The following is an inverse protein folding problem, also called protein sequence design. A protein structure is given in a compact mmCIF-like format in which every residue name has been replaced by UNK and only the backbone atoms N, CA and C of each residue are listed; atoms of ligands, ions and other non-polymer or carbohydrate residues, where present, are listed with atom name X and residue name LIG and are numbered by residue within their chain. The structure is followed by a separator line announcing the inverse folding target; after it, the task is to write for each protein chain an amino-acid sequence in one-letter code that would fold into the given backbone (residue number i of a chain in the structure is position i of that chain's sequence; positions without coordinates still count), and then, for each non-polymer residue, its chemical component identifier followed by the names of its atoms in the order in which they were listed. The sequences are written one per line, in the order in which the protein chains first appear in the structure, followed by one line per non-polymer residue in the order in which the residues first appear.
data_IF_983514301474
#
_entry.id   IF_983514301474
#
_cell.length_a   1.000
_cell.length_b   1.000
_cell.length_c   1.000
_cell.angle_alpha   90.00
_cell.angle_beta   90.00
_cell.angle_gamma   90.00
#
_symmetry.space_group_name_H-M   'P 1'
#
loop_
_entity.id
_entity.type
_entity.pdbx_description
1 polymer ?
#
# COMPACT_ATOMS: atom_id res chain seq x y z
N UNK A 1 -13.96 12.66 -20.46
CA UNK A 1 -13.95 10.67 -20.42
C UNK A 1 -14.61 10.12 -19.65
N UNK A 2 -15.26 9.46 -20.19
CA UNK A 2 -15.98 8.34 -19.21
C UNK A 2 -15.78 6.89 -19.44
N UNK A 3 -15.97 6.45 -18.39
CA UNK A 3 -16.30 4.63 -18.45
C UNK A 3 -16.23 3.65 -17.29
N UNK A 4 -16.20 2.15 -17.12
CA UNK A 4 -16.45 1.59 -16.44
C UNK A 4 -15.18 1.05 -15.60
N UNK A 5 -15.15 0.92 -13.61
CA UNK A 5 -14.02 0.63 -13.20
C UNK A 5 -13.86 -0.92 -13.11
N UNK A 6 -14.62 -1.64 -13.88
CA UNK A 6 -14.27 -2.93 -14.64
C UNK A 6 -13.43 -3.14 -15.38
N UNK A 7 -12.96 -1.60 -16.28
CA UNK A 7 -12.35 -1.70 -17.08
C UNK A 7 -11.08 -1.49 -16.56
N UNK A 8 -10.98 -0.26 -16.31
CA UNK A 8 -9.65 0.55 -15.47
C UNK A 8 -9.93 1.02 -14.21
N UNK A 9 -8.74 0.62 -13.13
CA UNK A 9 -9.27 0.56 -12.05
C UNK A 9 -8.99 2.19 -11.72
N UNK A 10 -9.08 2.65 -10.63
CA UNK A 10 -8.65 4.02 -9.88
C UNK A 10 -7.61 4.38 -9.58
N UNK A 11 -6.98 3.19 -9.38
CA UNK A 11 -4.96 3.34 -8.92
C UNK A 11 -4.65 3.76 -10.72
N UNK A 12 -4.80 2.81 -11.91
CA UNK A 12 -4.57 2.95 -13.02
C UNK A 12 -4.96 4.45 -13.50
N UNK A 13 -5.87 4.88 -13.45
CA UNK A 13 -6.81 6.27 -13.22
C UNK A 13 -5.40 7.86 -12.99
N UNK A 14 -5.29 7.26 -11.63
CA UNK A 14 -4.85 8.36 -10.64
C UNK A 14 -3.09 7.97 -11.95
N UNK A 15 -2.86 6.97 -11.49
CA UNK A 15 -0.90 6.77 -12.33
C UNK A 15 -0.98 7.57 -13.53
N UNK A 16 -2.38 7.21 -14.34
CA UNK A 16 -2.24 7.67 -16.03
C UNK A 16 -2.03 9.41 -15.47
N UNK A 17 -2.98 9.99 -15.12
CA UNK A 17 -3.07 11.50 -15.30
C UNK A 17 -2.34 12.09 -14.37
N UNK A 18 -1.67 11.59 -12.97
CA UNK A 18 -0.65 11.93 -12.58
C UNK A 18 0.63 12.26 -13.66
N UNK A 19 1.50 11.29 -14.07
CA UNK A 19 2.23 10.73 -14.78
C UNK A 19 2.66 11.96 -16.07
N UNK A 20 0.77 12.27 -16.38
CA UNK A 20 1.27 12.69 -17.26
C UNK A 20 0.79 14.53 -16.98
N UNK A 21 1.06 14.63 -15.72
CA UNK A 21 1.08 16.24 -15.20
C UNK A 21 -0.22 17.06 -15.61
N UNK A 22 -1.49 16.20 -15.79
CA UNK A 22 -3.14 16.77 -15.89
C UNK A 22 -3.44 16.81 -14.43
N UNK A 23 -4.26 18.33 -15.24
CA UNK A 23 -5.07 18.82 -14.28
C UNK A 23 -6.60 18.18 -14.30
N UNK A 24 -7.09 17.65 -13.28
CA UNK A 24 -8.80 16.81 -13.87
C UNK A 24 -9.25 16.30 -12.66
N UNK A 25 -10.86 16.37 -12.50
CA UNK A 25 -11.61 16.16 -11.64
C UNK A 25 -12.33 14.78 -12.20
N UNK A 26 -12.13 13.77 -11.15
CA UNK A 26 -12.62 12.54 -11.24
C UNK A 26 -13.31 12.21 -10.45
N UNK A 27 -14.89 12.41 -11.20
CA UNK A 27 -15.91 11.65 -10.09
C UNK A 27 -16.46 10.42 -10.76
N UNK A 28 -16.67 9.79 -9.41
CA UNK A 28 -17.31 8.19 -9.28
C UNK A 28 -18.58 7.96 -9.08
N UNK A 29 -18.98 6.95 -9.57
CA UNK A 29 -20.84 6.79 -9.76
C UNK A 29 -20.86 5.26 -9.38
N UNK A 30 -21.79 4.91 -8.59
CA UNK A 30 -22.81 3.72 -8.71
C UNK A 30 -23.96 3.80 -8.79
N UNK A 31 -24.22 3.72 -10.18
CA UNK A 31 -25.59 3.92 -11.14
C UNK A 31 -25.52 5.43 -10.92
N UNK A 32 -26.83 5.71 -10.42
CA UNK A 32 -26.88 7.07 -10.14
C UNK A 32 -26.77 8.29 -9.04
N UNK A 33 -26.00 7.36 -8.30
CA UNK A 33 -24.96 7.52 -6.56
C UNK A 33 -23.69 8.16 -7.15
N UNK A 34 -23.54 9.77 -6.63
CA UNK A 34 -21.93 9.75 -6.82
C UNK A 34 -21.59 9.48 -5.55
N UNK A 35 -19.79 8.15 -5.40
CA UNK A 35 -19.70 8.23 -4.42
C UNK A 35 -18.77 8.98 -3.91
N UNK A 36 -18.26 9.97 -4.67
CA UNK A 36 -17.17 10.81 -4.34
C UNK A 36 -15.92 11.38 -5.51
N UNK A 37 -15.34 12.59 -5.42
CA UNK A 37 -14.53 13.12 -6.61
C UNK A 37 -13.05 13.12 -5.67
N UNK A 38 -12.21 13.43 -6.75
CA UNK A 38 -11.01 12.95 -6.60
C UNK A 38 -10.26 14.39 -7.29
N UNK A 39 -9.76 15.50 -7.26
CA UNK A 39 -9.22 16.34 -7.83
C UNK A 39 -7.55 16.24 -8.13
N UNK A 40 -6.98 16.59 -8.75
CA UNK A 40 -5.63 16.18 -9.20
C UNK A 40 -5.64 17.81 -10.26
N UNK A 41 -4.34 18.25 -9.61
CA UNK A 41 -3.73 19.47 -9.67
C UNK A 41 -2.33 19.41 -10.52
N UNK A 42 -1.74 19.62 -11.42
CA UNK A 42 -0.38 19.57 -11.71
C UNK A 42 0.49 17.94 -11.66
N UNK A 43 -0.23 16.84 -11.94
CA UNK A 43 -0.43 15.60 -11.26
C UNK A 43 -0.16 15.63 -10.13
N UNK A 44 -0.58 16.29 -8.90
CA UNK A 44 -1.15 15.98 -7.65
C UNK A 44 -2.21 15.94 -7.36
N UNK A 45 -2.49 14.50 -6.31
CA UNK A 45 -3.79 14.80 -5.89
C UNK A 45 -3.94 16.04 -4.73
N UNK A 46 -5.04 17.02 -4.98
CA UNK A 46 -4.90 17.97 -4.34
C UNK A 46 -6.19 17.86 -3.30
N UNK A 47 -7.19 17.44 -3.47
CA UNK A 47 -8.55 17.03 -2.65
C UNK A 47 -9.08 15.28 -3.22
N UNK A 48 -9.86 14.73 -2.33
CA UNK A 48 -10.83 13.86 -2.20
C UNK A 48 -11.84 14.04 -0.99
N UNK A 49 -12.73 13.92 -1.69
CA UNK A 49 -14.19 14.03 -1.07
C UNK A 49 -14.68 12.41 -1.63
N UNK A 50 -15.46 11.57 -0.41
CA UNK A 50 -16.11 10.13 -0.25
C UNK A 50 -17.21 9.78 0.43
N UNK A 51 -18.06 9.55 0.84
CA UNK A 51 -19.06 8.83 1.45
C UNK A 51 -18.66 10.09 3.11
N UNK A 52 -19.01 11.47 2.54
CA UNK A 52 -19.21 12.51 3.52
C UNK A 52 -17.71 12.66 4.50
N UNK A 53 -16.60 12.17 3.71
CA UNK A 53 -15.32 12.46 4.50
C UNK A 53 -14.55 12.97 3.65
N UNK A 54 -13.11 13.62 4.23
CA UNK A 54 -12.08 14.39 3.24
C UNK A 54 -11.32 13.88 3.09
N UNK A 55 -9.86 13.97 2.24
CA UNK A 55 -8.80 13.64 2.08
C UNK A 55 -8.32 12.29 2.13
N UNK A 56 -7.35 12.05 2.91
CA UNK A 56 -6.41 10.88 2.74
C UNK A 56 -7.41 9.37 2.51
N UNK A 57 -8.62 9.46 3.86
CA UNK A 57 -9.21 8.56 4.50
C UNK A 57 -10.51 8.04 3.33
N UNK A 58 -10.74 9.03 3.10
CA UNK A 58 -11.51 8.97 1.67
C UNK A 58 -11.46 8.73 0.58
N UNK A 59 -9.14 8.66 0.05
CA UNK A 59 -9.56 8.28 -0.99
C UNK A 59 -8.79 7.00 -0.94
N UNK A 60 -8.70 6.41 0.65
CA UNK A 60 -8.12 4.63 0.24
C UNK A 60 -9.51 3.75 0.30
N UNK A 61 -10.79 4.59 0.97
CA UNK A 61 -11.84 4.05 0.28
C UNK A 61 -12.49 3.80 -1.11
N UNK A 62 -12.03 5.36 -1.92
CA UNK A 62 -12.21 5.10 -3.47
C UNK A 62 -11.54 4.11 -3.95
N UNK A 63 -9.81 3.71 -3.75
CA UNK A 63 -9.24 3.35 -4.06
C UNK A 63 -9.42 1.92 -4.10
N UNK A 64 -9.99 1.46 -3.42
CA UNK A 64 -10.83 -0.04 -3.15
C UNK A 64 -11.85 -0.67 -3.65
N UNK A 65 -12.39 0.28 -4.73
CA UNK A 65 -14.08 0.40 -5.18
C UNK A 65 -13.52 -0.79 -6.58
N UNK A 66 -14.19 -2.09 -6.58
CA UNK A 66 -14.05 -2.35 -8.00
C UNK A 66 -15.06 -2.06 -8.55
N UNK A 67 -15.83 -1.73 -8.43
CA UNK A 67 -17.02 -1.63 -9.53
C UNK A 67 -17.64 -0.72 -9.72
N UNK A 68 -18.28 0.37 -10.39
CA UNK A 68 -18.76 1.86 -10.32
C UNK A 68 -18.70 2.30 -11.76
N UNK A 69 -18.53 3.53 -11.94
CA UNK A 69 -18.27 4.11 -13.54
C UNK A 69 -17.54 5.46 -13.33
N UNK A 70 -16.77 5.68 -13.65
CA UNK A 70 -15.75 7.13 -13.74
C UNK A 70 -16.34 8.27 -14.91
N UNK A 71 -15.93 9.47 -14.52
CA UNK A 71 -15.89 10.62 -15.32
C UNK A 71 -15.34 11.51 -14.63
N UNK A 72 -13.88 11.39 -15.87
CA UNK A 72 -13.00 12.50 -15.98
C UNK A 72 -13.15 14.31 -16.52
N UNK A 73 -13.79 14.84 -15.75
CA UNK A 73 -13.59 16.20 -16.03
C UNK A 73 -12.70 17.33 -16.56
N UNK A 74 -12.44 18.40 -16.67
CA UNK A 74 -11.10 19.21 -16.53
C UNK A 74 -11.48 19.56 -15.20
N UNK A 75 -10.51 19.97 -14.60
CA UNK A 75 -9.81 20.77 -13.29
C UNK A 75 -10.91 21.72 -13.41
N UNK A 76 -11.92 22.44 -12.22
CA UNK A 76 -12.59 23.28 -11.50
C UNK A 76 -11.56 23.83 -10.58
N UNK A 77 -11.45 25.08 -10.79
CA UNK A 77 -10.58 25.31 -9.72
C UNK A 77 -11.32 26.21 -8.77
N UNK A 78 -12.01 25.23 -7.06
CA UNK A 78 -13.27 25.42 -6.97
C UNK A 78 -13.11 25.27 -5.18
N UNK A 79 -11.94 24.87 -4.36
CA UNK A 79 -11.45 24.75 -3.24
C UNK A 79 -10.06 25.12 -2.86
N UNK A 80 -9.79 25.37 -1.70
CA UNK A 80 -8.45 25.04 -1.00
C UNK A 80 -8.62 23.55 -0.97
N UNK A 81 -6.39 23.64 -0.62
CA UNK A 81 -6.18 22.10 -1.04
C UNK A 81 -6.03 21.19 0.52
N UNK A 82 -5.95 19.97 0.63
CA UNK A 82 -6.33 18.95 1.35
C UNK A 82 -4.74 18.86 2.09
N UNK A 83 -3.96 19.73 3.02
CA UNK A 83 -2.81 19.20 3.79
C UNK A 83 -2.44 17.65 3.56
N UNK A 84 -3.46 17.40 3.51
CA UNK A 84 -3.69 15.60 4.07
C UNK A 84 -2.71 14.46 3.08
N UNK A 85 -3.40 15.25 1.83
CA UNK A 85 -2.95 14.45 0.42
C UNK A 85 -1.90 15.41 -0.01
N UNK A 86 -2.05 16.80 0.08
CA UNK A 86 -0.81 17.68 -0.96
C UNK A 86 0.63 17.10 -0.04
N UNK A 87 0.78 16.57 1.41
CA UNK A 87 1.80 16.24 2.11
C UNK A 87 2.39 15.12 1.48
N UNK A 88 1.81 14.54 0.63
CA UNK A 88 2.24 12.67 0.27
C UNK A 88 3.08 12.69 -1.23
N UNK A 89 3.35 11.69 -1.74
CA UNK A 89 3.10 11.53 -3.38
C UNK A 89 2.17 10.99 -3.47
N UNK A 90 1.59 10.61 -4.83
CA UNK A 90 0.17 10.05 -5.18
C UNK A 90 1.10 8.48 -5.16
N UNK A 91 2.18 8.37 -5.51
CA UNK A 91 2.50 7.11 -5.16
C UNK A 91 2.61 6.48 -3.12
N UNK A 92 3.17 7.40 -2.90
CA UNK A 92 2.74 6.78 -0.79
C UNK A 92 1.15 6.82 -0.79
N UNK A 93 0.51 7.36 -0.89
CA UNK A 93 -1.22 7.41 -0.83
C UNK A 93 -1.52 6.02 -1.28
N UNK A 94 -1.00 5.59 -2.75
CA UNK A 94 -2.05 4.45 -3.31
C UNK A 94 -1.24 3.24 -2.66
N UNK A 95 0.19 3.19 -2.11
CA UNK A 95 1.16 2.18 -1.58
C UNK A 95 0.25 2.15 -0.11
N UNK A 96 0.19 3.02 0.92
CA UNK A 96 -1.01 3.04 2.07
C UNK A 96 -2.25 2.71 2.06
N UNK A 97 -3.38 3.11 0.36
CA UNK A 97 -4.40 2.46 0.40
C UNK A 97 -3.64 1.00 0.44
N UNK A 98 -3.25 0.18 -0.24
CA UNK A 98 -2.75 -0.99 -0.38
C UNK A 98 -2.78 -1.68 1.14
N UNK A 99 -1.90 -0.98 1.90
CA UNK A 99 -1.53 -1.58 2.84
C UNK A 99 -2.49 -1.96 4.34
N UNK A 100 -3.67 -0.68 3.96
CA UNK A 100 -4.55 -0.68 4.49
C UNK A 100 -5.90 -1.96 4.29
N UNK A 101 -5.66 -2.30 3.18
CA UNK A 101 -6.73 -3.10 2.71
C UNK A 101 -6.06 -4.34 2.63
N UNK A 102 -4.84 -4.63 2.84
CA UNK A 102 -3.91 -6.01 3.48
C UNK A 102 -4.40 -5.93 5.22
N UNK A 103 -3.92 -4.86 5.77
CA UNK A 103 -4.49 -5.37 7.29
C UNK A 103 -5.76 -5.29 7.98
N UNK A 104 -6.76 -4.78 6.74
CA UNK A 104 -8.27 -5.29 6.70
C UNK A 104 -8.64 -6.83 6.61
N UNK A 105 -7.63 -7.34 5.76
CA UNK A 105 -8.02 -8.94 5.25
C UNK A 105 -7.77 -9.55 6.32
N UNK A 106 -6.65 -9.00 6.90
CA UNK A 106 -5.98 -9.94 7.92
C UNK A 106 -6.66 -9.84 8.92
N UNK A 107 -6.99 -8.76 9.55
CA UNK A 107 -7.65 -8.60 11.18
C UNK A 107 -9.04 -9.62 10.71
N UNK A 108 -10.01 -9.62 9.05
CA UNK A 108 -11.04 -9.95 9.18
C UNK A 108 -11.19 -11.90 9.16
N UNK A 109 -9.57 -12.14 8.41
CA UNK A 109 -8.83 -13.43 8.84
C UNK A 109 -8.75 -13.93 10.35
N UNK A 110 -8.41 -13.17 11.20
CA UNK A 110 -7.82 -13.44 12.60
C UNK A 110 -9.04 -13.56 13.51
N UNK A 111 -9.94 -12.72 13.17
CA UNK A 111 -11.56 -12.65 14.08
C UNK A 111 -12.35 -14.14 13.37
N UNK A 112 -12.20 -14.97 12.27
CA UNK A 112 -12.73 -15.87 11.54
C UNK A 112 -12.25 -17.15 12.46
N UNK A 113 -10.44 -17.06 12.86
CA UNK A 113 -9.90 -17.86 13.28
C UNK A 113 -9.29 -17.98 14.58
N UNK A 114 -10.25 -17.21 15.42
CA UNK A 114 -10.14 -17.11 17.22
C UNK A 114 -10.97 -18.61 17.40
N UNK A 115 -11.17 -19.41 16.97
CA UNK A 115 -11.69 -20.15 17.22
C UNK A 115 -10.88 -21.85 17.65
N UNK A 116 -10.02 -21.85 16.84
CA UNK A 116 -8.94 -23.37 16.59
C UNK A 116 -7.95 -23.32 17.36
N UNK A 117 -7.58 -22.89 18.93
CA UNK A 117 -6.50 -23.52 19.71
C UNK A 117 -6.06 -24.81 19.40
N UNK A 118 -5.18 -24.51 18.40
CA UNK A 118 -4.46 -25.42 17.96
C UNK A 118 -3.22 -26.15 19.57
N UNK A 119 -3.58 -27.18 19.49
CA UNK A 119 -2.91 -27.67 20.77
C UNK A 119 -1.70 -28.52 20.66
N UNK A 120 -0.09 -27.59 20.56
CA UNK A 120 0.63 -28.22 20.29
C UNK A 120 0.95 -29.48 20.96
N UNK A 121 0.74 -30.73 20.49
CA UNK A 121 1.19 -31.98 21.28
C UNK A 121 2.10 -31.63 21.96
N UNK A 122 2.91 -31.73 22.85
CA UNK A 122 3.50 -31.59 23.86
C UNK A 122 4.73 -33.04 23.56
N UNK A 123 6.13 -32.24 22.75
CA UNK A 123 6.75 -33.93 22.70
C UNK A 123 7.14 -34.58 23.71
N UNK A 124 6.89 -36.33 23.75
CA UNK A 124 7.44 -36.87 24.93
C UNK A 124 9.21 -36.35 25.09
N UNK A 125 9.78 -35.42 26.55
CA UNK A 125 11.47 -36.03 26.73
C UNK A 125 11.94 -36.88 26.50
N UNK A 126 12.29 -37.13 25.24
CA UNK A 126 13.47 -37.90 25.00
C UNK A 126 14.77 -37.35 26.09
N UNK A 127 15.44 -37.82 27.14
CA UNK A 127 16.29 -37.41 27.62
C UNK A 127 17.89 -37.56 26.67
N UNK A 128 18.00 -36.36 26.36
CA UNK A 128 18.83 -36.93 25.36
C UNK A 128 20.38 -36.66 26.40
N UNK A 129 20.80 -38.23 26.41
CA UNK A 129 22.32 -38.30 27.45
C UNK A 129 23.44 -37.44 26.07
N UNK A 130 23.68 -36.82 26.24
CA UNK A 130 25.16 -35.86 26.25
C UNK A 130 25.85 -37.05 26.51
N UNK A 131 26.83 -37.96 25.60
CA UNK A 131 27.71 -38.23 25.51
C UNK A 131 29.31 -37.53 24.85
N UNK A 132 29.72 -37.50 25.98
CA UNK A 132 31.15 -36.41 25.98
C UNK A 132 32.01 -37.30 25.42
N UNK A 133 32.24 -36.99 24.08
CA UNK A 133 33.72 -37.61 23.56
C UNK A 133 34.29 -36.41 22.72
N UNK A 134 35.68 -36.40 23.22
CA UNK A 134 36.92 -35.42 22.41
C UNK A 134 37.09 -35.58 20.78
N UNK A 135 37.48 -34.54 20.34
CA UNK A 135 38.26 -34.95 18.58
C UNK A 135 38.49 -33.14 18.93
N UNK A 136 39.44 -32.84 19.19
CA UNK A 136 40.29 -32.25 18.11
C UNK A 136 40.29 -31.45 16.85
N UNK A 137 40.77 -30.41 17.00
CA UNK A 137 41.51 -29.38 16.12
C UNK A 137 41.25 -29.47 14.80
N UNK A 138 41.08 -27.75 14.69
CA UNK A 138 42.59 -26.96 13.54
C UNK A 138 41.15 -26.70 12.44
N UNK A 139 40.52 -25.11 12.27
CA UNK A 139 40.40 -24.60 11.28
C UNK A 139 41.57 -23.11 11.43
N UNK A 140 42.49 -22.67 10.98
CA UNK A 140 43.59 -22.02 11.04
C UNK A 140 42.84 -20.89 9.88
N UNK A 141 42.17 -19.60 9.98
CA UNK A 141 41.99 -18.56 8.92
C UNK A 141 43.26 -18.07 8.72
N UNK A 142 43.34 -18.44 7.31
CA UNK A 142 44.75 -17.65 6.37
C UNK A 142 44.34 -16.11 6.31
N UNK A 143 45.02 -15.38 6.75
CA UNK A 143 45.08 -13.93 6.41
C UNK A 143 45.36 -13.59 5.36
N UNK A 144 45.29 -12.85 4.32
CA UNK A 144 45.36 -12.18 3.22
C UNK A 144 45.30 -11.13 3.17
N UNK A 145 46.95 -10.03 3.60
CA UNK A 145 46.58 -8.33 4.27
C UNK A 145 47.39 -8.00 2.28
N UNK A 146 46.90 -7.24 2.10
CA UNK A 146 47.35 -6.15 0.77
C UNK A 146 47.42 -5.02 1.25
N UNK A 147 48.25 -4.45 1.33
CA UNK A 147 48.89 -3.10 1.66
C UNK A 147 48.38 -1.55 0.80
N UNK A 148 49.00 -0.89 0.87
CA UNK A 148 48.46 0.60 0.57
C UNK A 148 49.39 1.19 -0.54
N UNK A 149 48.98 1.89 -1.24
CA UNK A 149 50.22 2.60 -2.20
C UNK A 149 49.02 4.20 -2.35
N UNK A 150 50.13 4.97 -2.26
CA UNK A 150 50.30 6.67 -2.42
C UNK A 150 50.61 7.16 -4.07
N UNK A 151 49.61 8.04 -4.31
CA UNK A 151 49.55 9.04 -5.30
C UNK A 151 48.00 9.51 -5.76
N UNK A 152 47.91 10.71 -5.84
CA UNK A 152 48.25 12.33 -6.13
C UNK A 152 47.33 13.09 -5.37
#
# INVERSE_FOLDING_TARGET
MEGDLTLLSIPDLLQMICLGGYSRDIHLYDGATQLGVIAIRNGRIDRCFAFGMWGAEALYKLINLRRGRYKVNDATDMSASDASLTAHSWQELLMEAVRQEDEAEHALQSAASSGRVIAFPTPPAHAASFDSGPILSSFSPTAVASSPAVAS
#
